data_IF_432615809428
#
_entry.id   IF_432615809428
#
_cell.length_a   1.000
_cell.length_b   1.000
_cell.length_c   1.000
_cell.angle_alpha   90.00
_cell.angle_beta   90.00
_cell.angle_gamma   90.00
#
_symmetry.space_group_name_H-M   'P 1'
#
loop_
_entity.id
_entity.type
_entity.pdbx_description
1 polymer ?
#
# COMPACT_ATOMS: atom_id res chain seq x y z
N UNK A 1 -15.65 -27.25 28.98
CA UNK A 1 -14.20 -27.65 28.63
C UNK A 1 -13.53 -27.42 30.16
N UNK A 2 -13.16 -28.95 30.31
CA UNK A 2 -11.94 -28.41 31.41
C UNK A 2 -10.04 -27.78 31.04
N UNK A 3 -9.53 -27.69 32.06
CA UNK A 3 -8.33 -27.17 31.71
C UNK A 3 -7.65 -27.93 30.58
N UNK A 4 -7.80 -29.52 30.40
CA UNK A 4 -6.83 -30.75 29.71
C UNK A 4 -7.49 -30.10 28.30
N UNK A 5 -8.63 -30.38 27.96
CA UNK A 5 -9.57 -29.62 27.16
C UNK A 5 -9.35 -28.40 26.29
N UNK A 6 -9.03 -27.40 27.30
CA UNK A 6 -8.84 -25.90 26.94
C UNK A 6 -7.18 -25.99 26.47
N UNK A 7 -6.50 -26.92 27.01
CA UNK A 7 -5.23 -26.99 26.33
C UNK A 7 -5.16 -27.67 25.07
N UNK A 8 -5.15 -29.00 25.22
CA UNK A 8 -5.70 -29.41 23.64
C UNK A 8 -6.97 -28.83 22.34
N UNK A 9 -7.46 -27.80 22.43
CA UNK A 9 -7.97 -27.02 21.76
C UNK A 9 -7.40 -25.69 21.37
N UNK A 10 -6.45 -25.07 22.82
CA UNK A 10 -5.24 -24.25 22.02
C UNK A 10 -4.06 -24.75 21.40
N UNK A 11 -3.52 -26.09 21.42
CA UNK A 11 -2.69 -26.88 20.70
C UNK A 11 -3.14 -27.42 19.10
N UNK A 12 -4.48 -27.24 18.94
CA UNK A 12 -4.94 -27.55 17.58
C UNK A 12 -5.70 -26.35 16.87
N UNK A 13 -5.33 -25.24 17.46
CA UNK A 13 -5.57 -23.79 16.88
C UNK A 13 -4.77 -22.71 17.18
N UNK A 14 -3.54 -22.88 17.37
CA UNK A 14 -2.67 -22.11 17.37
C UNK A 14 -2.00 -22.60 16.21
N UNK A 15 -1.95 -21.66 15.37
CA UNK A 15 -1.01 -21.09 13.96
C UNK A 15 0.22 -20.44 14.30
N UNK A 16 1.39 -20.88 14.24
CA UNK A 16 2.99 -20.63 14.23
C UNK A 16 3.23 -20.72 12.80
N UNK A 17 3.78 -19.29 12.17
CA UNK A 17 4.50 -19.44 11.07
C UNK A 17 5.84 -18.72 11.93
N UNK A 18 7.22 -20.18 11.45
CA UNK A 18 8.43 -20.16 12.03
C UNK A 18 9.33 -18.84 11.59
N UNK A 19 9.26 -18.55 10.38
CA UNK A 19 10.24 -18.11 9.50
C UNK A 19 10.02 -16.14 9.57
N UNK A 20 8.58 -16.21 10.13
CA UNK A 20 7.63 -14.78 10.51
C UNK A 20 7.85 -14.28 12.03
N UNK A 21 8.33 -15.42 12.78
CA UNK A 21 7.85 -15.40 14.43
C UNK A 21 6.51 -15.36 14.09
N UNK A 22 5.52 -15.12 13.93
CA UNK A 22 4.39 -15.06 13.53
C UNK A 22 3.26 -15.82 14.39
N UNK A 23 2.32 -15.42 15.38
CA UNK A 23 1.27 -16.40 15.61
C UNK A 23 0.33 -16.29 15.85
N UNK A 24 -1.13 -17.13 15.34
CA UNK A 24 -1.97 -16.64 15.36
C UNK A 24 -2.90 -17.49 16.39
N UNK A 25 -3.08 -17.38 17.44
CA UNK A 25 -4.44 -18.30 18.20
C UNK A 25 -5.90 -17.69 17.83
N UNK A 26 -6.69 -18.61 17.39
CA UNK A 26 -7.94 -18.82 17.24
C UNK A 26 -9.05 -19.69 18.26
N UNK A 27 -8.39 -20.44 19.41
CA UNK A 27 -8.63 -21.14 20.12
C UNK A 27 -10.29 -20.87 20.70
N UNK A 28 -10.05 -19.87 21.26
CA UNK A 28 -11.19 -18.87 21.98
C UNK A 28 -12.15 -18.56 20.89
N UNK A 29 -12.53 -18.93 20.04
CA UNK A 29 -13.61 -18.71 19.25
C UNK A 29 -14.26 -20.07 19.18
N UNK A 30 -15.56 -20.18 19.52
CA UNK A 30 -16.08 -21.89 19.92
C UNK A 30 -16.82 -22.54 19.21
N UNK A 31 -16.13 -22.02 17.63
CA UNK A 31 -17.04 -22.95 16.68
C UNK A 31 -16.46 -24.43 16.86
N UNK A 32 -17.38 -25.54 16.63
CA UNK A 32 -16.95 -26.87 17.05
C UNK A 32 -16.31 -27.53 16.12
N UNK A 33 -16.42 -28.88 15.77
CA UNK A 33 -15.71 -29.54 15.12
C UNK A 33 -16.71 -30.13 13.52
N UNK A 34 -18.02 -29.93 13.93
CA UNK A 34 -18.97 -30.10 12.68
C UNK A 34 -19.12 -28.80 12.30
N UNK A 35 -19.21 -27.40 12.35
CA UNK A 35 -18.99 -26.71 11.93
C UNK A 35 -17.82 -26.45 10.76
N UNK A 36 -16.71 -26.84 11.65
CA UNK A 36 -15.56 -26.99 10.72
C UNK A 36 -15.62 -27.68 9.46
N UNK A 37 -16.12 -29.23 9.82
CA UNK A 37 -16.72 -30.13 8.72
C UNK A 37 -17.34 -29.27 7.79
N UNK A 38 -18.70 -28.59 8.05
CA UNK A 38 -19.16 -28.33 7.03
C UNK A 38 -18.25 -27.09 6.29
N UNK A 39 -17.47 -26.61 6.87
CA UNK A 39 -16.57 -25.33 5.85
C UNK A 39 -15.72 -26.10 5.29
N UNK A 40 -15.57 -27.62 5.33
CA UNK A 40 -14.48 -27.69 4.01
C UNK A 40 -14.46 -28.15 2.80
N UNK A 41 -15.69 -28.00 2.75
CA UNK A 41 -15.81 -27.76 1.10
C UNK A 41 -16.06 -26.07 0.32
N UNK A 42 -15.92 -25.51 1.82
CA UNK A 42 -15.98 -23.86 1.10
C UNK A 42 -14.73 -23.25 0.81
N UNK A 43 -13.91 -23.97 2.01
CA UNK A 43 -12.76 -23.34 2.13
C UNK A 43 -11.54 -24.52 0.70
N UNK A 44 -11.95 -25.64 0.35
CA UNK A 44 -11.63 -26.58 -0.87
C UNK A 44 -11.96 -24.77 -2.17
N UNK A 45 -13.25 -24.86 -1.88
CA UNK A 45 -13.58 -23.78 -3.17
C UNK A 45 -12.66 -22.84 -2.90
N UNK A 46 -12.63 -22.18 -1.97
CA UNK A 46 -12.01 -20.55 -2.00
C UNK A 46 -10.40 -20.88 -2.31
N UNK A 47 -9.96 -21.72 -2.20
CA UNK A 47 -8.11 -22.14 -2.05
C UNK A 47 -8.30 -21.94 -3.82
N UNK A 48 -8.91 -23.05 -4.52
CA UNK A 48 -9.03 -22.69 -6.05
C UNK A 48 -9.54 -21.58 -6.38
N UNK A 49 -10.11 -20.76 -6.04
CA UNK A 49 -10.47 -19.24 -6.17
C UNK A 49 -9.71 -18.62 -6.37
N UNK A 50 -9.04 -18.97 -5.17
CA UNK A 50 -7.23 -18.22 -4.77
C UNK A 50 -6.41 -18.09 -5.96
N UNK A 51 -6.61 -19.84 -6.24
CA UNK A 51 -5.53 -19.68 -7.10
C UNK A 51 -5.43 -19.70 -8.72
N UNK A 52 -6.78 -19.60 -8.90
CA UNK A 52 -7.29 -18.58 -10.23
C UNK A 52 -7.37 -17.33 -10.24
N UNK A 53 -7.44 -16.48 -9.40
CA UNK A 53 -7.26 -14.88 -9.05
C UNK A 53 -5.86 -14.65 -9.43
N UNK A 54 -4.94 -15.35 -8.59
CA UNK A 54 -3.61 -15.00 -8.19
C UNK A 54 -2.87 -15.56 -10.27
N UNK A 55 -3.56 -16.12 -10.88
CA UNK A 55 -3.01 -16.49 -12.15
C UNK A 55 -3.89 -15.43 -13.71
N UNK A 56 -4.55 -14.95 -12.63
CA UNK A 56 -5.00 -13.59 -13.61
C UNK A 56 -5.97 -13.58 -14.09
N UNK A 57 -7.04 -14.71 -13.67
CA UNK A 57 -8.75 -14.30 -13.92
C UNK A 57 -9.52 -13.29 -13.10
N UNK A 58 -10.19 -13.26 -14.62
CA UNK A 58 -11.39 -11.61 -13.99
C UNK A 58 -11.82 -11.98 -13.08
N UNK A 59 -11.40 -10.71 -11.76
CA UNK A 59 -11.87 -11.13 -10.60
C UNK A 59 -13.10 -9.74 -10.31
N UNK A 60 -12.84 -8.93 -11.11
CA UNK A 60 -14.02 -7.78 -11.18
C UNK A 60 -14.50 -8.01 -12.32
N UNK A 61 -15.40 -8.59 -12.80
CA UNK A 61 -16.27 -8.54 -14.05
C UNK A 61 -16.77 -7.12 -14.48
N UNK A 62 -17.45 -6.03 -13.95
CA UNK A 62 -17.81 -5.35 -14.23
C UNK A 62 -16.79 -3.88 -14.99
N UNK A 63 -15.90 -4.02 -14.16
CA UNK A 63 -14.42 -3.46 -14.83
C UNK A 63 -14.03 -4.33 -16.03
N UNK A 64 -14.48 -5.46 -15.82
CA UNK A 64 -13.10 -6.49 -16.73
C UNK A 64 -12.02 -6.51 -16.96
N UNK A 65 -11.54 -6.63 -15.00
CA UNK A 65 -10.27 -5.81 -14.60
C UNK A 65 -9.47 -7.58 -13.69
N UNK A 66 -8.67 -7.72 -13.67
CA UNK A 66 -7.85 -8.77 -12.69
C UNK A 66 -7.37 -8.09 -11.18
N UNK A 67 -7.02 -8.73 -10.35
CA UNK A 67 -7.05 -8.66 -8.77
C UNK A 67 -5.20 -9.20 -9.07
N UNK A 68 -4.37 -8.13 -9.21
CA UNK A 68 -2.92 -8.63 -9.17
C UNK A 68 -1.58 -8.22 -8.28
N UNK A 69 -2.27 -7.02 -6.62
CA UNK A 69 -1.43 -6.93 -5.89
C UNK A 69 -0.64 -8.01 -5.25
N UNK A 70 -0.78 -9.19 -5.67
CA UNK A 70 -0.01 -10.12 -5.18
C UNK A 70 1.49 -10.19 -6.02
N UNK A 71 1.20 -9.83 -6.92
CA UNK A 71 2.41 -9.86 -8.00
C UNK A 71 3.19 -8.57 -7.92
N UNK A 72 2.68 -7.68 -7.16
CA UNK A 72 3.94 -6.37 -6.29
C UNK A 72 5.01 -7.32 -5.64
N UNK A 73 4.56 -8.04 -4.57
CA UNK A 73 5.56 -8.40 -3.48
C UNK A 73 5.95 -10.03 -4.33
N UNK A 74 5.28 -10.26 -5.27
CA UNK A 74 6.07 -11.32 -5.86
C UNK A 74 6.31 -11.72 -7.43
N UNK A 75 6.55 -10.80 -8.23
CA UNK A 75 6.89 -10.19 -9.71
C UNK A 75 7.08 -11.98 -10.45
N UNK A 76 7.35 -13.25 -9.98
CA UNK A 76 7.58 -14.11 -10.93
C UNK A 76 6.72 -14.74 -11.31
N UNK A 77 5.22 -14.23 -10.11
CA UNK A 77 4.36 -14.74 -10.70
C UNK A 77 3.21 -14.36 -11.52
N UNK A 78 3.62 -12.75 -12.00
CA UNK A 78 2.97 -11.71 -12.63
C UNK A 78 2.62 -13.13 -13.96
N UNK A 79 0.97 -12.98 -14.51
CA UNK A 79 0.89 -13.63 -15.53
C UNK A 79 1.13 -13.25 -17.21
N UNK A 80 2.42 -12.36 -17.03
CA UNK A 80 3.34 -11.95 -18.22
C UNK A 80 4.01 -11.52 -18.33
N UNK A 81 5.06 -11.82 -18.84
CA UNK A 81 6.83 -11.04 -18.60
C UNK A 81 6.15 -9.65 -18.87
N UNK A 82 5.29 -9.04 -19.45
CA UNK A 82 5.55 -7.22 -19.45
C UNK A 82 5.31 -7.00 -18.17
N UNK A 83 4.16 -7.88 -17.39
CA UNK A 83 3.59 -7.20 -15.78
C UNK A 83 4.78 -7.07 -15.12
N UNK A 84 5.36 -8.85 -14.82
CA UNK A 84 6.79 -8.66 -14.33
C UNK A 84 7.64 -7.62 -14.24
N UNK A 85 7.72 -7.03 -15.68
CA UNK A 85 9.15 -6.27 -16.57
C UNK A 85 8.76 -5.09 -15.41
N UNK A 86 6.96 -4.45 -15.98
CA UNK A 86 6.44 -3.31 -15.12
C UNK A 86 6.70 -2.85 -14.00
N UNK A 87 6.83 -4.05 -12.98
CA UNK A 87 6.43 -4.58 -11.86
C UNK A 87 8.06 -3.57 -10.78
N UNK A 88 8.97 -4.34 -11.85
CA UNK A 88 10.95 -4.71 -11.54
C UNK A 88 11.04 -2.84 -12.20
N UNK A 89 10.96 -2.79 -12.64
CA UNK A 89 10.99 -0.86 -13.18
C UNK A 89 10.60 -0.15 -12.54
N UNK A 90 9.50 0.18 -11.74
CA UNK A 90 8.48 0.55 -10.94
C UNK A 90 9.08 0.46 -9.85
N UNK A 91 9.73 -0.66 -8.90
CA UNK A 91 10.49 -0.81 -8.18
C UNK A 91 11.38 -0.52 -7.96
N UNK A 92 12.26 -0.53 -8.90
CA UNK A 92 13.60 0.11 -9.37
C UNK A 92 13.28 1.61 -9.47
N UNK A 93 12.90 2.23 -10.09
CA UNK A 93 12.45 3.88 -10.59
C UNK A 93 12.28 4.17 -8.83
N UNK A 94 11.54 3.75 -8.41
CA UNK A 94 11.02 4.39 -6.47
C UNK A 94 12.71 4.75 -5.90
N UNK A 95 13.57 2.80 -5.96
CA UNK A 95 14.93 2.83 -5.67
C UNK A 95 15.76 3.86 -5.80
N UNK A 96 15.64 4.00 -7.27
CA UNK A 96 16.68 5.19 -7.84
C UNK A 96 16.17 6.65 -7.48
N UNK A 97 15.15 6.90 -7.36
CA UNK A 97 14.83 8.17 -7.27
C UNK A 97 14.57 9.10 -5.28
N UNK A 98 15.25 7.64 -4.74
CA UNK A 98 14.90 7.92 -3.22
C UNK A 98 16.42 8.07 -2.89
N UNK A 99 17.21 7.70 -3.84
CA UNK A 99 18.13 7.77 -3.87
C UNK A 99 18.92 9.01 -4.08
N UNK A 100 18.39 9.02 -5.02
CA UNK A 100 18.71 10.80 -5.76
C UNK A 100 18.21 11.91 -4.91
N UNK A 101 17.12 11.58 -4.13
CA UNK A 101 16.58 12.34 -2.77
C UNK A 101 17.52 12.40 -1.75
N UNK A 102 17.56 11.10 -1.15
CA UNK A 102 18.53 11.18 -0.13
C UNK A 102 19.85 11.68 -0.15
N UNK A 103 20.55 11.39 -1.88
CA UNK A 103 22.51 12.14 -1.44
C UNK A 103 22.43 13.79 -1.95
N UNK A 104 20.86 14.00 -2.10
CA UNK A 104 20.61 15.94 -2.51
C UNK A 104 21.17 16.24 -4.09
N UNK A 105 21.29 14.97 -4.72
CA UNK A 105 21.56 14.85 -6.48
C UNK A 105 20.26 15.30 -6.82
N UNK A 106 18.91 15.15 -6.13
CA UNK A 106 17.70 15.37 -6.87
C UNK A 106 17.20 16.47 -5.97
N UNK A 107 17.42 18.10 -5.63
CA UNK A 107 17.26 19.04 -4.47
C UNK A 107 15.75 20.09 -4.89
N UNK A 108 15.43 20.80 -3.88
CA UNK A 108 14.29 21.67 -4.65
C UNK A 108 14.97 22.92 -4.86
N UNK A 109 14.51 23.85 -5.56
CA UNK A 109 15.25 24.99 -6.01
C UNK A 109 15.71 26.23 -5.01
N UNK A 110 16.94 26.53 -4.84
CA UNK A 110 17.57 27.36 -3.72
C UNK A 110 17.90 26.84 -2.31
N UNK A 111 17.60 25.09 -2.41
CA UNK A 111 17.93 24.67 -1.02
C UNK A 111 19.19 23.44 -1.56
N UNK A 112 19.49 22.52 -0.95
CA UNK A 112 20.54 22.09 -0.53
C UNK A 112 19.70 20.07 -0.82
N UNK A 113 18.77 20.00 -0.40
CA UNK A 113 18.16 18.86 -0.08
C UNK A 113 16.36 18.77 0.45
N UNK A 114 15.67 17.97 0.25
CA UNK A 114 14.24 17.53 0.73
C UNK A 114 14.54 17.03 1.82
N UNK A 115 13.64 17.74 2.66
CA UNK A 115 14.10 17.56 4.46
C UNK A 115 12.43 16.77 4.65
N UNK A 116 11.35 17.17 3.95
CA UNK A 116 10.29 16.17 4.67
C UNK A 116 9.10 16.18 2.98
N UNK A 117 8.16 14.68 3.05
CA UNK A 117 7.61 14.57 2.06
C UNK A 117 6.11 15.24 2.07
N UNK A 118 5.05 15.59 1.35
CA UNK A 118 4.14 15.95 1.95
C UNK A 118 3.21 15.00 0.35
N UNK A 119 2.62 13.77 1.39
CA UNK A 119 1.43 13.10 0.47
C UNK A 119 0.23 13.39 0.00
N UNK A 120 -0.35 13.56 -1.00
CA UNK A 120 -1.76 14.17 -1.46
C UNK A 120 -2.45 13.17 -2.03
N UNK A 121 -3.54 12.49 -1.17
CA UNK A 121 -4.15 11.26 -1.74
C UNK A 121 -5.56 10.90 -0.74
N UNK A 122 -6.56 10.49 -1.44
CA UNK A 122 -7.67 9.87 -0.17
C UNK A 122 -7.88 8.57 -0.73
N UNK A 123 -8.17 8.09 0.96
CA UNK A 123 -8.69 6.53 0.77
C UNK A 123 -7.28 5.34 0.57
N UNK A 124 -7.33 4.74 -0.37
CA UNK A 124 -6.23 3.84 -0.02
C UNK A 124 -4.96 4.54 -0.69
N UNK A 125 -5.48 5.66 -1.45
CA UNK A 125 -3.95 6.66 -1.92
C UNK A 125 -2.89 7.46 -0.78
N UNK A 126 -3.54 7.19 0.56
CA UNK A 126 -3.04 8.17 1.67
C UNK A 126 -3.01 7.18 3.08
N UNK A 127 -4.28 6.16 3.32
CA UNK A 127 -4.41 5.55 4.69
C UNK A 127 -3.03 4.36 4.58
N UNK A 128 -2.85 3.63 3.27
CA UNK A 128 -1.91 2.56 3.37
C UNK A 128 -0.55 3.42 4.03
N UNK A 129 -0.40 4.58 3.09
CA UNK A 129 1.37 5.61 3.42
C UNK A 129 1.22 5.48 4.85
N UNK A 130 -0.30 6.29 5.29
CA UNK A 130 -0.36 6.95 6.82
C UNK A 130 0.13 5.84 7.67
N UNK A 131 -0.43 4.50 7.56
CA UNK A 131 -0.59 3.99 8.76
C UNK A 131 1.35 3.01 8.31
N UNK A 132 1.80 2.69 7.44
CA UNK A 132 3.16 2.63 7.40
C UNK A 132 4.28 3.76 8.15
N UNK A 133 4.01 4.37 7.74
CA UNK A 133 4.59 5.60 8.47
C UNK A 133 4.65 5.56 9.84
N UNK A 134 3.19 5.55 10.52
CA UNK A 134 3.04 5.74 11.93
C UNK A 134 4.01 4.42 12.33
N UNK A 135 3.49 3.15 12.15
CA UNK A 135 3.95 1.99 12.40
C UNK A 135 5.93 1.50 12.35
N UNK A 136 6.82 1.95 11.13
CA UNK A 136 7.56 1.51 10.58
C UNK A 136 8.68 3.01 10.48
N UNK A 137 7.98 3.85 10.42
CA UNK A 137 9.15 4.96 10.95
C UNK A 137 9.91 5.42 12.04
N UNK A 138 11.21 5.16 11.39
CA UNK A 138 11.95 5.86 12.49
C UNK A 138 11.87 7.04 13.28
N UNK A 139 12.31 7.58 14.59
CA UNK A 139 12.32 8.89 15.56
C UNK A 139 12.57 10.05 14.91
N UNK A 140 13.89 9.75 14.13
CA UNK A 140 14.60 10.74 13.07
C UNK A 140 14.65 9.95 11.55
N UNK A 141 13.42 10.44 10.63
CA UNK A 141 13.73 9.46 9.19
C UNK A 141 14.81 11.04 8.57
N UNK A 142 14.68 9.98 6.98
CA UNK A 142 15.52 11.22 6.48
C UNK A 142 14.65 12.23 6.11
N UNK A 143 13.44 11.63 5.47
CA UNK A 143 12.28 12.89 4.70
C UNK A 143 11.20 12.51 6.11
N UNK A 144 10.39 13.55 7.19
CA UNK A 144 9.39 13.66 7.57
C UNK A 144 8.38 13.20 6.58
N UNK A 145 7.06 12.48 6.79
CA UNK A 145 5.60 12.24 5.84
C UNK A 145 4.77 13.56 6.82
N UNK A 146 4.44 13.97 5.62
CA UNK A 146 2.59 14.29 5.79
C UNK A 146 1.99 14.33 4.78
N UNK A 147 0.50 14.46 5.38
CA UNK A 147 -0.89 14.14 4.52
C UNK A 147 -2.05 15.19 4.49
N UNK A 148 -2.12 15.18 3.41
CA UNK A 148 -3.35 15.87 3.29
C UNK A 148 -4.70 14.53 2.27
N UNK A 149 -5.38 13.82 3.05
CA UNK A 149 -6.34 13.24 2.98
C UNK A 149 -7.81 13.40 2.64
N UNK A 150 -8.29 14.77 3.28
CA UNK A 150 -9.56 15.03 3.34
C UNK A 150 -9.70 16.59 2.75
N UNK A 151 -10.46 17.02 2.28
CA UNK A 151 -10.78 18.20 1.23
C UNK A 151 -11.45 19.12 2.26
N UNK A 152 -11.38 19.42 3.52
CA UNK A 152 -11.39 20.07 4.21
C UNK A 152 -10.67 20.99 4.36
N UNK A 153 -11.00 22.72 4.11
CA UNK A 153 -9.66 23.61 3.88
C UNK A 153 -9.50 23.73 5.52
N UNK A 154 -9.99 23.51 6.06
CA UNK A 154 -9.49 23.87 7.99
C UNK A 154 -8.09 22.96 7.92
N UNK A 155 -8.37 21.68 7.44
CA UNK A 155 -7.38 20.46 7.79
C UNK A 155 -6.28 20.93 6.49
N UNK A 156 -6.56 21.21 5.46
CA UNK A 156 -5.41 21.48 4.77
C UNK A 156 -4.78 22.82 4.86
N UNK A 157 -5.19 23.58 5.53
CA UNK A 157 -4.47 24.75 5.96
C UNK A 157 -4.00 24.68 7.04
N UNK A 158 -4.35 23.59 8.32
CA UNK A 158 -3.77 23.25 9.23
C UNK A 158 -2.11 22.43 8.93
N UNK A 159 -2.16 21.53 8.36
CA UNK A 159 -1.39 20.88 7.22
C UNK A 159 0.24 21.96 6.74
N UNK A 160 -0.40 22.60 5.89
CA UNK A 160 0.36 23.68 5.28
C UNK A 160 0.80 24.87 6.44
N UNK A 161 0.48 25.04 7.31
CA UNK A 161 0.78 25.84 8.25
C UNK A 161 1.71 25.60 8.91
N UNK A 162 1.52 24.65 9.27
CA UNK A 162 2.12 23.46 10.50
C UNK A 162 3.84 23.27 9.63
N UNK A 163 3.55 23.28 8.38
CA UNK A 163 4.74 23.06 7.37
C UNK A 163 5.84 24.46 6.81
N UNK A 164 5.03 25.51 6.70
CA UNK A 164 5.23 26.42 6.61
C UNK A 164 6.84 27.22 6.09
N UNK A 165 7.17 26.62 7.10
CA UNK A 165 9.28 27.10 7.26
C UNK A 165 9.61 26.07 6.43
N UNK A 166 9.20 24.35 5.96
CA UNK A 166 9.66 23.48 5.83
C UNK A 166 9.37 23.20 4.24
N UNK A 167 7.99 24.14 3.70
CA UNK A 167 7.89 23.77 2.50
C UNK A 167 8.81 24.28 1.35
N UNK A 168 10.07 25.13 1.69
CA UNK A 168 11.13 25.59 0.22
C UNK A 168 11.74 23.69 0.33
N UNK A 169 11.92 22.94 1.78
CA UNK A 169 12.53 21.50 1.15
C UNK A 169 11.11 20.26 1.04
N UNK A 170 10.24 20.78 1.25
CA UNK A 170 9.29 19.56 0.81
C UNK A 170 9.08 19.00 -0.29
N UNK A 171 9.16 17.90 -0.57
CA UNK A 171 8.39 16.82 -1.67
C UNK A 171 7.05 16.89 -1.74
N UNK A 172 6.43 17.04 -2.28
CA UNK A 172 5.06 16.77 -2.88
C UNK A 172 4.78 15.37 -3.81
N UNK A 173 4.19 14.37 -2.97
CA UNK A 173 3.77 13.48 -4.06
C UNK A 173 1.97 13.43 -4.14
N UNK A 174 1.87 13.60 -4.92
CA UNK A 174 0.09 13.59 -5.42
C UNK A 174 -0.17 12.10 -5.96
N UNK A 175 -0.80 11.43 -5.48
CA UNK A 175 -1.32 9.77 -5.84
C UNK A 175 -3.02 9.96 -5.95
N UNK A 176 -3.26 9.76 -7.11
CA UNK A 176 -4.81 9.64 -7.96
C UNK A 176 -4.41 8.41 -9.25
N UNK A 177 -5.13 7.57 -8.66
CA UNK A 177 -5.24 6.53 -10.45
C UNK A 177 -5.79 7.19 -11.33
N UNK A 178 -7.28 7.60 -11.25
CA UNK A 178 -7.78 8.66 -12.61
C UNK A 178 -6.83 9.94 -12.58
N UNK A 179 -6.16 10.09 -12.09
CA UNK A 179 -5.93 11.30 -12.22
C UNK A 179 -6.81 12.63 -12.30
N UNK A 180 -7.95 12.24 -11.25
CA UNK A 180 -9.39 13.06 -11.30
C UNK A 180 -9.72 13.29 -9.91
N UNK A 181 -9.55 12.42 -8.84
CA UNK A 181 -10.48 12.38 -7.76
C UNK A 181 -10.21 13.99 -7.64
N UNK A 182 -11.15 14.41 -7.32
CA UNK A 182 -11.56 15.37 -6.67
C UNK A 182 -10.88 16.52 -5.45
N UNK A 183 -10.95 15.04 -4.36
CA UNK A 183 -10.44 15.85 -2.97
C UNK A 183 -8.86 15.61 -3.22
N UNK A 184 -8.17 14.71 -4.21
CA UNK A 184 -6.49 15.00 -4.12
C UNK A 184 -6.53 15.80 -5.24
N UNK A 185 -7.22 16.31 -5.82
CA UNK A 185 -7.09 17.37 -7.23
C UNK A 185 -7.24 18.91 -6.57
N UNK A 186 -7.72 18.66 -5.23
CA UNK A 186 -8.97 20.34 -4.65
C UNK A 186 -7.02 20.37 -3.88
N UNK A 187 -6.97 19.30 -3.43
CA UNK A 187 -5.00 19.55 -2.18
C UNK A 187 -4.24 19.63 -2.65
N UNK A 188 -4.12 19.15 -4.09
CA UNK A 188 -3.21 19.43 -5.46
C UNK A 188 -3.20 20.94 -5.34
N UNK A 189 -4.25 21.68 -5.42
CA UNK A 189 -4.27 23.24 -6.06
C UNK A 189 -3.83 23.97 -5.01
N UNK A 190 -4.63 23.74 -3.58
CA UNK A 190 -4.33 24.73 -2.57
C UNK A 190 -2.63 24.41 -2.17
N UNK A 191 -2.02 23.40 -2.45
CA UNK A 191 -0.81 23.07 -2.05
C UNK A 191 -0.08 24.18 -2.90
N UNK A 192 -0.27 23.52 -4.35
CA UNK A 192 0.11 24.49 -5.34
C UNK A 192 0.07 26.17 -5.00
N UNK A 193 -0.58 26.40 -5.19
CA UNK A 193 -1.05 27.83 -4.49
C UNK A 193 -0.40 28.77 -3.39
N UNK A 194 -0.48 27.46 -2.27
CA UNK A 194 0.61 28.35 -1.46
C UNK A 194 1.82 28.24 -1.15
N UNK A 195 2.45 27.20 -2.92
CA UNK A 195 4.17 27.40 -3.01
C UNK A 195 4.10 28.44 -4.15
N UNK A 196 3.35 29.03 -4.74
CA UNK A 196 2.98 29.77 -5.47
C UNK A 196 2.98 31.60 -4.69
N UNK A 197 2.69 31.73 -3.78
CA UNK A 197 2.56 32.99 -2.60
C UNK A 197 3.51 32.94 -2.29
N UNK A 198 4.25 31.99 -1.70
CA UNK A 198 5.86 31.86 -1.34
C UNK A 198 6.97 31.78 -2.29
N UNK A 199 6.60 32.34 -3.65
CA UNK A 199 7.92 32.51 -4.55
C UNK A 199 8.32 31.18 -4.87
N UNK A 200 7.66 29.65 -4.64
CA UNK A 200 8.31 28.32 -4.53
C UNK A 200 7.86 27.50 -6.46
N UNK A 201 8.37 26.49 -6.85
CA UNK A 201 7.82 26.18 -7.92
C UNK A 201 7.05 24.75 -7.48
N UNK A 202 5.93 24.72 -7.53
CA UNK A 202 5.58 23.39 -7.33
C UNK A 202 5.85 22.10 -8.50
N UNK A 203 6.41 22.54 -9.47
CA UNK A 203 6.76 21.40 -11.07
C UNK A 203 8.36 21.08 -10.46
N UNK A 204 9.18 21.74 -9.55
CA UNK A 204 10.20 21.47 -9.14
C UNK A 204 10.36 20.62 -7.69
N UNK A 205 8.82 20.77 -7.51
CA UNK A 205 8.78 20.18 -6.00
C UNK A 205 7.90 18.98 -5.92
N UNK A 206 7.35 18.67 -7.25
CA UNK A 206 6.10 17.34 -7.01
C UNK A 206 6.52 15.90 -8.22
N UNK A 207 6.18 15.27 -7.77
CA UNK A 207 5.68 13.84 -8.31
C UNK A 207 4.27 13.68 -8.73
N UNK A 208 4.36 12.65 -9.14
CA UNK A 208 2.88 11.86 -9.42
C UNK A 208 2.81 10.13 -9.42
N UNK A 209 1.69 9.50 -8.62
CA UNK A 209 1.81 8.59 -8.60
C UNK A 209 -0.12 8.45 -8.96
N UNK A 210 -0.23 7.63 -10.55
CA UNK A 210 -1.04 7.69 -11.12
C UNK A 210 -1.20 6.49 -12.21
N UNK A 211 -2.48 6.58 -12.69
CA UNK A 211 -2.58 5.76 -13.69
C UNK A 211 -1.79 5.85 -15.25
N UNK A 212 -1.43 5.20 -16.03
CA UNK A 212 -0.94 5.80 -17.68
C UNK A 212 -2.34 6.02 -18.17
N UNK A 213 -1.71 7.07 -18.89
CA UNK A 213 -2.48 8.07 -19.74
C UNK A 213 -3.88 8.87 -18.93
N UNK A 214 -3.71 8.81 -17.93
CA UNK A 214 -4.21 9.97 -16.08
C UNK A 214 -4.19 11.40 -16.76
N UNK A 215 -5.21 11.80 -16.61
CA UNK A 215 -5.09 13.29 -16.44
C UNK A 215 -4.37 14.03 -15.12
N UNK A 216 -3.35 13.15 -14.70
CA UNK A 216 -2.42 13.82 -13.73
C UNK A 216 -0.99 13.45 -14.61
N UNK A 217 -1.24 12.18 -14.97
CA UNK A 217 0.26 11.96 -15.72
C UNK A 217 0.80 12.56 -16.56
N UNK A 218 -0.75 12.91 -17.65
CA UNK A 218 -0.49 14.13 -19.23
C UNK A 218 -0.35 15.51 -18.40
N UNK A 219 -0.84 16.21 -16.83
CA UNK A 219 -0.22 17.30 -16.21
C UNK A 219 1.15 17.11 -15.84
N UNK A 220 1.35 16.06 -15.07
CA UNK A 220 2.83 16.35 -14.94
C UNK A 220 4.06 16.22 -15.85
N UNK A 221 3.35 15.56 -16.77
CA UNK A 221 4.59 15.76 -18.27
C UNK A 221 4.37 16.77 -18.85
N UNK A 222 3.24 17.65 -18.95
CA UNK A 222 3.01 18.75 -19.55
C UNK A 222 4.03 19.70 -18.83
N UNK A 223 3.40 20.01 -17.39
CA UNK A 223 4.07 21.07 -16.83
C UNK A 223 5.54 20.62 -16.46
N UNK A 224 5.91 19.55 -16.68
CA UNK A 224 7.72 18.88 -16.43
C UNK A 224 7.97 19.05 -14.84
N UNK A 225 7.25 18.06 -13.97
CA UNK A 225 6.86 17.54 -13.11
C UNK A 225 8.30 16.40 -12.74
N UNK A 226 8.94 16.39 -11.58
CA UNK A 226 9.93 15.93 -11.41
C UNK A 226 10.54 14.34 -11.68
N UNK A 227 8.90 13.80 -11.40
CA UNK A 227 8.73 12.11 -11.73
C UNK A 227 7.50 12.01 -12.01
N UNK A 228 7.27 10.67 -12.54
CA UNK A 228 5.82 9.97 -12.41
C UNK A 228 5.77 8.62 -12.35
N UNK A 229 5.10 7.68 -11.30
CA UNK A 229 5.22 6.30 -11.05
C UNK A 229 3.75 5.94 -11.55
N UNK A 230 3.72 5.01 -11.88
CA UNK A 230 2.81 4.11 -12.50
C UNK A 230 2.00 3.34 -11.31
N UNK A 231 0.42 3.97 -11.48
CA UNK A 231 -0.62 2.98 -10.66
C UNK A 231 -1.33 1.93 -11.66
N UNK A 232 -1.16 0.38 -11.94
CA UNK A 232 -1.78 0.08 -12.47
C UNK A 232 -3.49 -0.53 -12.51
N UNK A 233 -4.14 -0.99 -13.53
CA UNK A 233 -5.43 -0.74 -13.07
C UNK A 233 -6.00 -2.22 -12.39
N UNK A 234 -4.94 -3.26 -12.43
CA UNK A 234 -5.41 -4.49 -11.95
C UNK A 234 -4.93 -4.06 -9.94
N UNK A 235 -4.28 -2.93 -9.91
CA UNK A 235 -3.54 -2.66 -8.35
C UNK A 235 -5.40 -1.50 -7.69
N UNK A 236 -5.98 -2.23 -6.69
CA UNK A 236 -7.11 -1.65 -6.31
C UNK A 236 -6.64 -0.64 -5.30
N UNK A 237 -7.60 0.26 -5.20
CA UNK A 237 -6.99 1.36 -3.61
C UNK A 237 -6.57 1.06 -2.50
N UNK A 238 -7.44 -0.14 -1.52
CA UNK A 238 -6.89 -0.40 -0.88
C UNK A 238 -6.07 -1.49 -0.68
N UNK A 239 -5.55 -1.93 -1.78
CA UNK A 239 -4.25 -3.25 -1.76
C UNK A 239 -3.11 -2.37 -2.91
N UNK A 240 -3.14 -1.21 -2.84
CA UNK A 240 -1.98 -0.23 -3.46
C UNK A 240 -0.69 0.24 -2.60
N UNK A 241 -0.60 -0.03 -1.02
CA UNK A 241 -0.01 0.20 -0.21
C UNK A 241 1.79 -0.42 -1.00
N UNK A 242 1.65 -1.87 -1.04
CA UNK A 242 2.59 -2.24 -1.97
C UNK A 242 3.21 -1.94 -3.26
N UNK A 243 2.45 -0.67 -3.87
CA UNK A 243 3.03 -0.35 -5.19
C UNK A 243 3.77 0.72 -5.26
N UNK A 244 3.86 1.75 -5.89
CA UNK A 244 4.32 3.00 -5.99
C UNK A 244 3.56 4.03 -5.17
N UNK A 245 2.13 3.68 -4.39
CA UNK A 245 1.82 4.39 -3.84
C UNK A 245 2.32 4.59 -2.62
N UNK A 246 2.57 2.93 -2.33
CA UNK A 246 3.26 3.44 -0.57
C UNK A 246 4.51 3.11 -0.63
N UNK A 247 5.15 2.28 -1.66
CA UNK A 247 6.67 1.90 -1.75
C UNK A 247 7.40 3.64 -2.08
N UNK A 248 7.17 4.68 -2.76
CA UNK A 248 7.30 5.67 -2.72
C UNK A 248 7.65 6.73 -1.23
N UNK A 249 6.54 7.17 -1.04
CA UNK A 249 6.69 7.65 0.61
C UNK A 249 7.41 6.81 1.63
N UNK A 250 7.58 5.41 1.64
CA UNK A 250 7.89 4.49 2.86
C UNK A 250 9.58 4.50 2.21
N UNK A 251 9.83 4.73 1.14
CA UNK A 251 11.49 4.77 0.82
C UNK A 251 12.16 5.87 1.60
N UNK A 252 11.47 6.86 0.96
CA UNK A 252 11.31 8.38 1.41
C UNK A 252 11.26 8.66 2.84
N UNK A 253 11.07 8.06 3.34
CA UNK A 253 10.88 7.87 5.32
C UNK A 253 12.07 7.11 5.33
N UNK A 254 12.59 6.54 4.48
CA UNK A 254 14.00 5.28 5.24
C UNK A 254 13.27 3.96 5.58
N UNK A 255 12.04 3.72 5.25
CA UNK A 255 11.35 2.61 5.41
C UNK A 255 12.09 1.22 4.33
N UNK A 256 12.93 0.48 4.91
CA UNK A 256 13.28 -0.82 3.94
C UNK A 256 12.25 -1.70 3.37
N UNK A 257 12.05 -1.09 2.28
CA UNK A 257 10.57 -1.62 0.94
C UNK A 257 11.19 -3.17 0.68
N UNK A 258 12.37 -3.18 0.60
CA UNK A 258 12.55 -4.75 0.16
C UNK A 258 12.24 -5.41 1.18
N UNK A 259 12.43 -5.03 2.54
CA UNK A 259 11.55 -6.03 3.61
C UNK A 259 10.48 -5.81 3.82
N UNK A 260 9.78 -5.15 3.32
CA UNK A 260 8.20 -5.14 3.46
C UNK A 260 7.90 -5.90 2.53
N UNK A 261 7.87 -6.01 0.91
CA UNK A 261 8.00 -6.48 -0.12
C UNK A 261 8.00 -8.51 0.06
N UNK A 262 9.44 -8.47 0.97
CA UNK A 262 9.57 -9.64 1.25
C UNK A 262 8.82 -10.33 2.47
N UNK A 263 8.20 -9.56 3.48
CA UNK A 263 7.69 -10.21 4.34
C UNK A 263 6.07 -10.31 3.78
N UNK A 264 5.72 -9.33 3.22
CA UNK A 264 4.24 -9.85 2.19
C UNK A 264 4.75 -11.17 1.27
N UNK A 265 5.41 -11.12 0.74
CA UNK A 265 5.40 -12.67 0.00
C UNK A 265 5.32 -13.86 0.43
N UNK A 266 6.35 -13.99 1.65
CA UNK A 266 5.95 -14.90 2.64
C UNK A 266 4.81 -14.88 3.45
N UNK A 267 4.12 -14.07 3.50
CA UNK A 267 2.43 -14.43 4.01
C UNK A 267 1.93 -14.67 3.04
N UNK A 268 2.34 -14.39 1.79
CA UNK A 268 1.58 -14.75 0.33
C UNK A 268 1.35 -16.22 0.69
N UNK A 269 3.18 -16.96 0.93
CA UNK A 269 3.34 -17.87 0.69
C UNK A 269 2.71 -19.07 1.69
N UNK A 270 2.09 -18.71 2.66
CA UNK A 270 1.78 -18.93 3.81
C UNK A 270 -0.05 -19.87 3.81
N UNK A 271 -0.54 -18.37 2.73
CA UNK A 271 -2.20 -18.64 2.51
C UNK A 271 -2.30 -18.73 1.36
N UNK A 272 -1.14 -19.59 0.18
CA UNK A 272 -1.45 -20.81 -0.43
C UNK A 272 -1.43 -22.01 -0.18
N UNK A 273 -0.76 -22.44 1.20
CA UNK A 273 -0.87 -23.22 1.47
C UNK A 273 -2.77 -24.13 1.63
N UNK A 274 -3.30 -24.95 0.61
CA UNK A 274 -4.34 -25.36 0.59
C UNK A 274 -5.10 -26.23 1.79
N UNK A 275 -4.56 -26.01 3.29
CA UNK A 275 -4.97 -26.81 4.15
C UNK A 275 -5.54 -25.34 5.54
N UNK A 276 -6.81 -25.58 5.99
CA UNK A 276 -7.41 -25.04 6.75
C UNK A 276 -6.63 -24.60 8.21
N UNK A 277 -5.68 -25.54 8.69
CA UNK A 277 -5.15 -25.30 9.82
C UNK A 277 -3.63 -24.43 9.75
N UNK A 278 -3.00 -24.97 8.97
CA UNK A 278 -1.95 -24.16 8.09
C UNK A 278 -1.69 -23.05 7.25
N UNK A 279 -3.35 -22.16 7.15
CA UNK A 279 -3.46 -21.38 6.56
C UNK A 279 -3.88 -20.42 7.40
N UNK A 280 -3.20 -19.00 7.90
CA UNK A 280 -3.41 -18.24 8.98
C UNK A 280 -5.00 -17.45 7.81
N UNK A 281 -4.52 -17.07 6.55
CA UNK A 281 -6.13 -15.95 5.86
C UNK A 281 -7.24 -17.22 6.19
N UNK A 282 -7.02 -18.46 6.04
CA UNK A 282 -8.27 -19.51 6.05
C UNK A 282 -8.59 -18.72 7.68
N UNK A 283 -7.52 -19.95 8.72
CA UNK A 283 -7.77 -19.72 9.89
C UNK A 283 -8.94 -18.14 10.33
N UNK A 284 -8.21 -16.97 10.25
CA UNK A 284 -9.30 -15.71 10.04
C UNK A 284 -10.89 -15.72 9.56
N UNK A 285 -10.76 -16.08 8.29
CA UNK A 285 -11.73 -16.22 7.53
C UNK A 285 -12.51 -17.06 8.37
N UNK A 286 -12.44 -18.48 8.55
CA UNK A 286 -13.32 -19.50 9.72
C UNK A 286 -13.95 -18.86 10.68
N UNK A 287 -13.22 -17.71 11.97
CA UNK A 287 -13.17 -16.69 12.55
C UNK A 287 -14.26 -16.03 12.77
N UNK A 288 -13.61 -15.22 11.32
CA UNK A 288 -15.02 -14.32 11.13
C UNK A 288 -16.41 -14.54 10.71
N UNK A 289 -16.16 -15.81 9.55
CA UNK A 289 -17.54 -16.23 9.45
C UNK A 289 -18.27 -17.15 10.40
N UNK A 290 -18.11 -17.27 11.05
CA UNK A 290 -18.44 -17.76 12.52
C UNK A 290 -18.92 -16.87 13.49
N UNK A 291 -18.14 -15.80 13.37
CA UNK A 291 -18.75 -14.61 14.55
C UNK A 291 -19.36 -13.83 13.93
N UNK A 292 -19.58 -13.05 12.62
CA UNK A 292 -20.63 -12.46 11.83
C UNK A 292 -21.07 -12.96 10.97
N UNK A 293 -20.88 -14.57 11.56
CA UNK A 293 -22.42 -15.03 10.68
C UNK A 293 -22.44 -14.97 9.08
N UNK A 294 -21.46 -14.84 8.38
CA UNK A 294 -20.53 -14.62 6.91
C UNK A 294 -21.29 -13.57 6.80
N UNK A 295 -21.47 -11.95 7.31
CA UNK A 295 -21.73 -10.79 6.90
C UNK A 295 -21.05 -10.13 7.53
#
# INVERSE_FOLDING_TARGET
MDAIALWQRYQDWLYHHEGLGFYLDISRIRFDSQFVEQMQPKFAKAFKNMEALEEGAIANPDENRMVGHYWLRDPDKAPSPELRQDILETIQQVKTFTQQVHTGALYPPGQEKFTDVLCVGIGGSALGPQFVSEALSADHPPLELHFIDNTDPAGIDRTLNRLVDRLPTTLVIVTSKSGSTPETRNGMLEVKHRLDQMGLNFTKQAVAVTGRQSKLEQLAKQEGWLATFPMRDWVGGRTSELSAVGLLPAALGGIDIQAMLDGAKIMDEATRVPDLKNNPAALLALCWYYVGGGK
#
